data_IF_657491860471
#
_entry.id   IF_657491860471
#
_cell.length_a   1.000
_cell.length_b   1.000
_cell.length_c   1.000
_cell.angle_alpha   90.00
_cell.angle_beta   90.00
_cell.angle_gamma   90.00
#
_symmetry.space_group_name_H-M   'P 1'
#
loop_
_entity.id
_entity.type
_entity.pdbx_description
1 polymer ?
#
# COMPACT_ATOMS: atom_id res chain seq x y z
N UNK A 1 40.83 -52.52 -59.69
CA UNK A 1 39.72 -51.06 -59.87
C UNK A 1 39.92 -51.18 -57.98
N UNK A 2 39.82 -50.27 -57.15
CA UNK A 2 39.97 -50.44 -55.79
C UNK A 2 38.57 -49.64 -55.77
N UNK A 3 37.58 -49.39 -54.90
CA UNK A 3 36.54 -48.17 -54.27
C UNK A 3 36.77 -48.21 -52.76
N UNK A 4 37.38 -46.93 -52.69
CA UNK A 4 37.54 -46.78 -50.94
C UNK A 4 36.21 -45.69 -50.57
N UNK A 5 35.95 -46.22 -49.38
CA UNK A 5 34.85 -46.42 -49.21
C UNK A 5 35.44 -45.17 -47.36
N UNK A 6 34.82 -43.54 -47.83
CA UNK A 6 35.36 -43.16 -46.57
C UNK A 6 34.03 -42.90 -46.07
N UNK A 7 34.36 -43.09 -44.43
CA UNK A 7 33.54 -42.89 -43.33
C UNK A 7 33.87 -41.28 -43.05
N UNK A 8 32.52 -40.84 -43.13
CA UNK A 8 31.93 -39.47 -42.35
C UNK A 8 31.36 -39.66 -41.24
N UNK A 9 32.14 -39.43 -40.25
CA UNK A 9 31.76 -38.90 -39.42
C UNK A 9 30.55 -37.91 -38.93
N UNK A 10 29.49 -38.01 -38.62
CA UNK A 10 28.38 -36.91 -38.32
C UNK A 10 28.90 -36.20 -36.79
N UNK A 11 28.72 -34.77 -37.46
CA UNK A 11 29.22 -33.50 -36.19
C UNK A 11 27.67 -33.85 -35.56
N UNK A 12 28.23 -33.76 -33.96
CA UNK A 12 26.91 -33.64 -32.52
C UNK A 12 26.63 -32.13 -32.83
N UNK A 13 25.79 -32.08 -33.38
CA UNK A 13 24.85 -30.66 -33.28
C UNK A 13 24.89 -30.21 -31.69
N UNK A 14 24.99 -28.56 -31.08
CA UNK A 14 24.96 -28.73 -30.33
C UNK A 14 23.42 -28.49 -29.45
N UNK A 15 22.37 -29.17 -28.74
CA UNK A 15 21.98 -28.97 -28.16
C UNK A 15 21.42 -27.50 -27.78
N UNK A 16 20.48 -26.94 -27.85
CA UNK A 16 19.86 -25.20 -27.33
C UNK A 16 19.53 -25.48 -26.10
N UNK A 17 20.78 -25.07 -25.35
CA UNK A 17 19.97 -24.81 -23.88
C UNK A 17 19.18 -23.46 -23.58
N UNK A 18 18.02 -24.39 -23.89
CA UNK A 18 16.15 -23.65 -23.04
C UNK A 18 17.00 -22.47 -21.93
N UNK A 19 17.43 -21.28 -21.72
CA UNK A 19 17.51 -20.52 -21.07
C UNK A 19 15.82 -20.30 -20.57
N UNK A 20 15.43 -21.21 -19.52
CA UNK A 20 13.73 -20.62 -19.11
C UNK A 20 14.49 -19.32 -18.02
N UNK A 21 14.24 -18.56 -18.73
CA UNK A 21 13.76 -17.02 -18.12
C UNK A 21 12.24 -17.18 -17.78
N UNK A 22 13.04 -17.59 -16.81
CA UNK A 22 11.47 -17.05 -16.14
C UNK A 22 10.61 -15.49 -15.72
N UNK A 23 10.54 -15.03 -17.01
CA UNK A 23 10.24 -13.53 -16.97
C UNK A 23 8.77 -13.71 -16.19
N UNK A 24 9.18 -12.81 -15.02
CA UNK A 24 7.90 -12.44 -14.02
C UNK A 24 7.84 -11.55 -14.08
N UNK A 25 6.33 -10.90 -14.42
CA UNK A 25 5.61 -10.03 -14.85
C UNK A 25 6.45 -8.92 -14.98
N UNK A 26 6.96 -8.43 -15.33
CA UNK A 26 7.52 -7.09 -15.57
C UNK A 26 6.30 -6.02 -15.38
N UNK A 27 5.35 -6.18 -14.86
CA UNK A 27 4.18 -5.07 -15.16
C UNK A 27 3.86 -4.18 -14.37
N UNK A 28 4.18 -4.13 -13.23
CA UNK A 28 4.68 -3.25 -11.85
C UNK A 28 5.52 -2.18 -11.88
N UNK A 29 6.15 -2.48 -12.58
CA UNK A 29 7.72 -1.21 -12.61
C UNK A 29 7.40 -0.13 -13.71
N UNK A 30 6.69 1.11 -13.20
CA UNK A 30 6.66 2.22 -14.10
C UNK A 30 5.72 2.13 -14.73
N UNK A 31 4.44 2.27 -14.46
CA UNK A 31 3.33 3.31 -15.02
C UNK A 31 3.00 4.52 -14.81
N UNK A 32 3.97 5.08 -14.75
CA UNK A 32 3.44 6.60 -14.33
C UNK A 32 2.02 6.97 -14.59
N UNK A 33 1.27 6.70 -13.85
CA UNK A 33 -0.19 7.10 -13.81
C UNK A 33 -0.21 8.35 -13.63
N UNK A 34 -0.94 9.20 -13.55
CA UNK A 34 -1.41 10.62 -13.55
C UNK A 34 -1.94 10.52 -12.32
N UNK A 35 -2.19 9.24 -11.49
CA UNK A 35 -2.96 9.25 -10.12
C UNK A 35 -2.13 9.30 -9.13
N UNK A 36 -0.84 9.95 -9.07
CA UNK A 36 0.75 9.88 -7.81
C UNK A 36 0.49 11.76 -7.19
N UNK A 37 -0.54 12.53 -7.30
CA UNK A 37 -0.40 13.68 -7.11
C UNK A 37 -1.08 13.86 -5.73
N UNK A 38 -0.41 14.42 -4.88
CA UNK A 38 -0.63 14.68 -3.39
C UNK A 38 -1.27 16.58 -3.98
N UNK A 39 -2.80 16.42 -3.90
CA UNK A 39 -3.56 17.52 -4.43
C UNK A 39 -4.00 17.76 -2.69
N UNK A 40 -4.21 19.80 -2.86
CA UNK A 40 -4.38 20.02 -1.94
C UNK A 40 -3.28 21.10 -1.23
N UNK A 41 -3.45 22.34 -0.71
CA UNK A 41 -2.71 23.32 0.07
C UNK A 41 -2.78 23.72 1.48
N UNK A 42 -3.83 22.96 2.20
CA UNK A 42 -4.22 22.99 3.18
C UNK A 42 -2.74 22.93 4.64
N UNK A 43 -3.12 24.09 5.40
CA UNK A 43 -1.95 23.69 6.32
C UNK A 43 -1.20 22.31 6.91
N UNK A 44 -2.34 21.63 7.25
CA UNK A 44 -2.08 20.32 7.55
C UNK A 44 -1.82 19.50 6.87
N UNK A 45 -1.94 19.22 5.07
CA UNK A 45 -1.11 18.63 4.14
C UNK A 45 0.31 19.69 4.30
N UNK A 46 0.83 20.78 3.99
CA UNK A 46 1.65 21.05 4.30
C UNK A 46 2.73 20.63 4.92
N UNK A 47 2.39 20.57 6.04
CA UNK A 47 3.41 19.83 7.38
C UNK A 47 3.69 18.65 6.52
N UNK A 48 2.62 17.45 6.40
CA UNK A 48 2.97 16.36 5.59
C UNK A 48 4.06 16.94 4.74
N UNK A 49 4.28 17.22 3.31
CA UNK A 49 4.89 17.42 2.40
C UNK A 49 5.97 17.77 3.04
N UNK A 50 6.09 19.19 3.62
CA UNK A 50 7.97 19.37 4.44
C UNK A 50 8.18 18.34 5.37
N UNK A 51 7.71 17.29 5.97
CA UNK A 51 8.36 15.87 5.89
C UNK A 51 9.28 15.00 5.32
N UNK A 52 8.01 15.39 4.39
CA UNK A 52 8.30 14.13 2.72
C UNK A 52 9.12 14.89 2.67
N UNK A 53 9.92 15.61 2.82
CA UNK A 53 10.93 16.39 1.60
C UNK A 53 12.47 16.81 2.80
N UNK A 54 11.94 16.57 4.18
CA UNK A 54 13.27 16.02 4.82
C UNK A 54 13.66 14.82 5.15
N UNK A 55 12.50 14.22 4.93
CA UNK A 55 13.41 12.33 4.85
C UNK A 55 12.98 11.63 3.24
N UNK A 56 12.74 12.49 2.56
CA UNK A 56 13.39 11.73 1.30
C UNK A 56 14.72 11.57 1.20
N UNK A 57 15.38 12.60 1.10
CA UNK A 57 16.80 12.35 0.67
C UNK A 57 17.61 11.22 1.65
N UNK A 58 16.86 10.88 2.74
CA UNK A 58 17.91 9.54 3.82
C UNK A 58 17.21 8.15 3.05
N UNK A 59 17.76 7.33 4.08
CA UNK A 59 17.14 6.09 4.14
C UNK A 59 16.66 5.47 5.16
N UNK A 60 16.11 6.27 6.30
CA UNK A 60 15.49 6.26 7.35
C UNK A 60 14.21 5.45 7.17
N UNK A 61 13.39 4.57 8.01
CA UNK A 61 12.72 3.80 7.85
C UNK A 61 11.89 4.79 7.94
N UNK A 62 10.37 4.80 7.12
CA UNK A 62 9.30 5.79 7.29
C UNK A 62 8.07 5.09 7.83
N UNK A 63 7.37 5.98 8.70
CA UNK A 63 6.00 4.97 9.19
C UNK A 63 4.87 6.16 8.92
N UNK A 64 3.68 5.80 7.96
CA UNK A 64 2.89 6.05 7.30
C UNK A 64 1.60 6.04 8.54
N UNK A 65 1.26 6.55 9.53
CA UNK A 65 -0.21 6.34 9.46
C UNK A 65 -1.30 7.34 9.14
N UNK A 66 -2.72 6.89 9.67
CA UNK A 66 -3.84 7.96 9.09
C UNK A 66 -5.10 7.01 8.61
N UNK A 67 -6.00 7.08 9.02
CA UNK A 67 -7.28 6.59 8.70
C UNK A 67 -7.47 6.17 7.23
N UNK A 68 -8.00 4.99 7.05
CA UNK A 68 -8.19 4.38 5.44
C UNK A 68 -8.47 5.50 4.50
N UNK A 69 -8.33 5.56 3.15
CA UNK A 69 -8.62 6.25 2.27
C UNK A 69 -7.40 7.84 2.47
N UNK A 70 -6.87 8.16 3.53
CA UNK A 70 -6.14 9.12 3.57
C UNK A 70 -5.53 9.46 2.12
N UNK A 71 -4.60 8.06 1.36
CA UNK A 71 -3.31 8.43 0.59
C UNK A 71 -2.01 8.40 1.54
N UNK A 72 -2.22 7.48 2.44
CA UNK A 72 -0.95 6.95 2.25
C UNK A 72 -0.23 6.57 1.24
N UNK A 73 -0.34 5.82 0.55
CA UNK A 73 0.80 5.61 -0.34
C UNK A 73 1.18 6.37 -1.13
N UNK A 74 0.34 8.21 -1.79
CA UNK A 74 0.75 8.85 -2.14
C UNK A 74 2.13 9.36 -1.53
N UNK A 75 1.76 9.01 -0.77
CA UNK A 75 3.39 9.93 0.86
C UNK A 75 3.98 8.52 0.22
N UNK A 76 4.32 7.28 0.37
CA UNK A 76 5.18 6.60 0.37
C UNK A 76 6.00 6.48 -1.33
N UNK A 77 4.89 6.64 -2.46
CA UNK A 77 5.26 7.04 -3.72
C UNK A 77 6.12 8.73 -3.76
N UNK A 78 5.58 9.45 -3.13
CA UNK A 78 5.86 10.55 -3.07
C UNK A 78 7.69 10.83 -2.27
N UNK A 79 7.88 10.17 -1.40
CA UNK A 79 9.63 9.97 -0.77
C UNK A 79 9.99 9.21 -1.40
N UNK A 80 9.65 7.86 -2.09
CA UNK A 80 10.18 7.27 -3.40
C UNK A 80 10.76 8.34 -4.30
N UNK A 81 10.10 9.00 -4.89
CA UNK A 81 10.43 9.60 -6.35
C UNK A 81 11.17 10.85 -5.85
N UNK A 82 11.59 11.27 -4.53
CA UNK A 82 12.72 12.16 -4.28
C UNK A 82 13.39 11.80 -3.61
N UNK A 83 13.81 10.13 -3.24
CA UNK A 83 14.77 9.77 -2.55
C UNK A 83 16.06 9.22 -3.30
N UNK A 84 17.17 8.51 -3.02
CA UNK A 84 18.24 8.12 -3.57
C UNK A 84 18.00 7.27 -4.78
N UNK A 85 16.75 6.88 -4.84
CA UNK A 85 16.74 5.06 -4.94
C UNK A 85 15.86 5.83 -6.33
N UNK A 86 14.99 6.94 -6.40
CA UNK A 86 14.13 7.06 -7.38
C UNK A 86 14.17 6.29 -8.49
N UNK A 87 15.30 5.78 -9.37
CA UNK A 87 15.87 5.28 -10.47
C UNK A 87 15.47 3.78 -10.03
N UNK A 88 15.34 3.00 -8.44
CA UNK A 88 15.35 1.90 -8.14
C UNK A 88 13.35 1.49 -8.24
N UNK A 89 14.13 0.44 -8.59
CA UNK A 89 12.66 -0.48 -7.77
C UNK A 89 11.38 0.25 -6.67
N UNK A 90 10.18 0.38 -7.03
CA UNK A 90 8.99 0.58 -5.83
C UNK A 90 8.25 -0.61 -5.98
N UNK A 91 8.21 -1.31 -4.73
CA UNK A 91 7.55 -2.55 -4.53
C UNK A 91 6.61 -2.22 -3.69
N UNK A 92 5.24 -2.42 -3.91
CA UNK A 92 3.84 -1.85 -3.11
C UNK A 92 3.58 -3.20 -2.56
N UNK A 93 3.32 -3.87 -1.60
CA UNK A 93 2.55 -5.08 -0.73
C UNK A 93 1.58 -4.62 0.51
N UNK A 94 0.08 -4.70 0.07
CA UNK A 94 -0.59 -5.01 1.02
C UNK A 94 -0.85 -6.18 1.88
N UNK A 95 -0.56 -5.67 2.86
CA UNK A 95 -0.50 -6.83 3.96
C UNK A 95 -1.99 -7.25 4.21
N UNK A 96 -3.18 -6.80 4.19
CA UNK A 96 -4.34 -6.74 4.55
C UNK A 96 -4.63 -7.85 3.37
N UNK A 97 -4.41 -7.63 2.20
CA UNK A 97 -4.79 -8.26 0.87
C UNK A 97 -4.66 -9.48 0.57
N UNK A 98 -3.36 -10.26 1.72
CA UNK A 98 -2.78 -11.78 0.99
C UNK A 98 -3.15 -12.26 2.48
N UNK A 99 -3.58 -13.62 2.00
CA UNK A 99 -3.71 -14.40 3.14
C UNK A 99 -2.87 -14.64 4.06
N UNK A 100 -3.03 -14.90 5.96
CA UNK A 100 -2.02 -15.19 6.39
C UNK A 100 -0.90 -16.42 6.65
N UNK A 101 -1.44 -17.26 5.97
CA UNK A 101 -0.58 -18.34 5.79
C UNK A 101 0.41 -17.98 4.68
N UNK A 102 -0.18 -17.45 3.20
CA UNK A 102 0.97 -16.77 2.11
C UNK A 102 1.74 -15.76 2.50
N UNK A 103 1.38 -14.77 3.49
CA UNK A 103 2.18 -13.76 3.55
C UNK A 103 3.58 -13.88 3.82
N UNK A 104 4.20 -14.69 4.75
CA UNK A 104 5.80 -14.70 4.38
C UNK A 104 6.32 -15.08 3.36
N UNK A 105 5.69 -16.37 2.64
CA UNK A 105 6.10 -16.60 1.27
C UNK A 105 5.94 -15.48 0.32
N UNK A 106 5.09 -14.78 0.29
CA UNK A 106 5.55 -13.59 -0.60
C UNK A 106 6.00 -12.68 -0.50
N UNK A 107 6.22 -11.77 1.15
CA UNK A 107 7.49 -11.12 1.38
C UNK A 107 8.67 -11.85 0.86
N UNK A 108 9.20 -13.07 1.61
CA UNK A 108 10.42 -13.48 2.36
C UNK A 108 10.79 -14.77 0.90
N UNK A 109 9.67 -14.53 -0.29
CA UNK A 109 10.03 -16.18 -0.63
C UNK A 109 10.13 -17.07 -0.31
N UNK A 110 10.09 -17.99 -1.38
CA UNK A 110 10.38 -19.82 -0.92
C UNK A 110 11.07 -20.42 -1.45
N UNK A 111 11.55 -21.91 -1.24
CA UNK A 111 12.22 -22.95 -1.77
C UNK A 111 11.29 -24.01 -2.15
N UNK A 112 11.87 -24.80 -3.02
CA UNK A 112 11.02 -25.86 -3.16
C UNK A 112 10.45 -26.66 -2.32
N UNK A 113 9.40 -27.24 -2.21
CA UNK A 113 8.65 -28.15 -1.44
C UNK A 113 8.96 -27.51 0.19
N UNK A 114 8.84 -26.34 0.37
CA UNK A 114 8.74 -25.12 1.89
C UNK A 114 7.69 -25.79 2.18
N UNK A 115 6.30 -25.98 1.58
CA UNK A 115 4.94 -25.87 2.39
C UNK A 115 4.45 -26.87 1.17
N UNK A 116 3.08 -27.51 1.69
CA UNK A 116 2.50 -28.29 0.24
C UNK A 116 1.90 -27.65 -0.91
N UNK A 117 1.87 -27.49 -2.08
CA UNK A 117 2.43 -26.86 -3.06
C UNK A 117 3.30 -25.91 -3.90
N UNK A 118 4.74 -25.92 -2.74
CA UNK A 118 5.65 -25.43 -3.25
C UNK A 118 6.19 -26.29 -4.00
N UNK A 119 6.18 -26.24 -5.39
CA UNK A 119 6.38 -27.07 -6.23
C UNK A 119 8.03 -26.36 -6.91
N UNK A 120 7.91 -24.96 -7.07
CA UNK A 120 9.35 -24.32 -7.46
C UNK A 120 9.74 -22.92 -6.64
N UNK A 121 10.74 -22.71 -6.39
CA UNK A 121 11.29 -21.70 -5.89
C UNK A 121 10.84 -20.68 -6.30
N UNK A 122 10.44 -19.33 -5.20
CA UNK A 122 9.58 -18.41 -5.63
C UNK A 122 10.74 -17.06 -5.21
N UNK A 123 11.31 -16.47 -5.61
CA UNK A 123 11.56 -14.88 -4.96
C UNK A 123 10.60 -14.29 -4.34
N UNK A 124 10.75 -13.70 -3.17
CA UNK A 124 9.62 -12.77 -2.61
C UNK A 124 9.97 -11.10 -2.65
N UNK A 125 8.83 -10.75 -2.00
CA UNK A 125 8.98 -8.81 -2.50
C UNK A 125 9.89 -8.23 -2.00
N UNK A 126 10.83 -8.35 -0.95
CA UNK A 126 12.10 -7.76 -0.59
C UNK A 126 13.55 -7.95 -1.54
N UNK A 127 13.44 -9.84 -2.28
CA UNK A 127 14.31 -9.58 -3.07
C UNK A 127 13.99 -8.63 -4.74
N UNK A 128 12.77 -8.36 -4.96
CA UNK A 128 11.94 -7.43 -6.02
C UNK A 128 12.73 -6.63 -5.67
N UNK A 129 12.63 -6.07 -4.50
CA UNK A 129 13.03 -4.57 -4.29
C UNK A 129 14.76 -4.06 -3.72
N UNK A 130 15.27 -4.92 -3.88
CA UNK A 130 16.74 -4.91 -4.12
C UNK A 130 17.22 -3.53 -4.60
N UNK A 131 17.92 -3.28 -3.56
CA UNK A 131 18.54 -1.57 -4.27
C UNK A 131 17.27 -0.92 -4.11
N UNK A 132 16.22 -1.06 -4.06
CA UNK A 132 15.26 0.15 -4.02
C UNK A 132 14.10 0.49 -3.02
N UNK A 133 12.95 0.64 -2.86
CA UNK A 133 12.15 0.54 -1.94
C UNK A 133 11.02 -0.48 -1.68
N UNK A 134 11.00 -0.90 -0.43
CA UNK A 134 9.42 -1.84 -0.59
C UNK A 134 8.73 -0.64 0.89
N UNK A 135 7.51 -0.68 0.48
CA UNK A 135 6.29 0.32 1.03
C UNK A 135 5.36 -1.35 1.44
N UNK A 136 5.18 -1.49 2.42
CA UNK A 136 4.33 -2.17 3.04
C UNK A 136 3.16 -1.66 4.17
N UNK A 137 2.05 -1.91 2.93
CA UNK A 137 0.77 -1.12 3.56
C UNK A 137 0.08 -2.04 4.64
N UNK A 138 -0.92 -1.12 5.82
CA UNK A 138 -1.86 -2.26 6.43
C UNK A 138 -0.70 -3.47 7.45
N UNK A 139 0.64 -2.67 7.50
CA UNK A 139 1.54 -3.59 8.35
C UNK A 139 1.28 -4.28 9.85
N UNK A 140 0.18 -3.54 10.45
CA UNK A 140 -0.28 -4.12 11.76
C UNK A 140 -1.53 -5.44 11.34
N UNK A 141 -1.43 -5.60 10.13
CA UNK A 141 -2.15 -6.80 9.80
C UNK A 141 -1.19 -8.23 9.76
N UNK A 142 0.06 -7.75 10.06
CA UNK A 142 0.96 -9.46 9.91
C UNK A 142 1.02 -10.05 10.94
N UNK A 143 1.09 -11.43 10.56
CA UNK A 143 1.14 -12.51 11.65
C UNK A 143 2.39 -12.23 12.59
N UNK A 144 2.45 -12.65 13.87
CA UNK A 144 3.46 -12.39 14.68
C UNK A 144 4.86 -12.71 14.25
N UNK A 145 4.61 -14.16 13.21
CA UNK A 145 5.64 -14.96 13.16
C UNK A 145 6.63 -14.03 12.00
N UNK A 146 5.37 -13.47 10.92
CA UNK A 146 6.25 -12.58 9.98
C UNK A 146 6.67 -11.56 10.16
N UNK A 147 6.15 -11.19 11.52
CA UNK A 147 6.58 -9.58 12.22
C UNK A 147 8.25 -9.67 12.73
N UNK A 148 8.36 -10.88 13.09
CA UNK A 148 9.45 -11.73 13.81
C UNK A 148 10.72 -11.31 12.41
N UNK A 149 10.30 -12.38 11.28
CA UNK A 149 11.30 -11.78 10.42
C UNK A 149 11.48 -10.92 9.40
N UNK A 150 10.38 -9.90 9.84
CA UNK A 150 10.23 -8.38 8.98
C UNK A 150 11.36 -7.56 10.20
N UNK A 151 11.10 -7.65 11.84
CA UNK A 151 12.50 -7.01 12.42
C UNK A 151 13.61 -7.69 11.64
N UNK A 152 14.41 -8.90 11.94
CA UNK A 152 15.50 -9.44 11.80
C UNK A 152 15.77 -8.41 10.31
N UNK A 153 15.61 -8.26 9.35
CA UNK A 153 15.25 -7.09 7.78
C UNK A 153 15.67 -6.06 8.63
N UNK A 154 15.09 -5.63 9.21
CA UNK A 154 15.33 -3.67 9.86
C UNK A 154 16.68 -4.00 10.81
N UNK A 155 17.33 -4.84 11.23
CA UNK A 155 18.14 -5.35 12.39
C UNK A 155 19.15 -5.63 11.54
N UNK A 156 19.21 -6.58 11.37
CA UNK A 156 19.89 -7.01 10.26
C UNK A 156 20.82 -7.33 9.27
N UNK A 157 19.77 -6.79 8.30
CA UNK A 157 19.81 -6.30 6.26
C UNK A 157 19.55 -8.16 6.27
N UNK A 158 19.31 -8.74 6.56
CA UNK A 158 19.02 -10.16 6.18
C UNK A 158 17.86 -10.78 6.47
N UNK A 159 17.62 -11.80 5.39
CA UNK A 159 16.72 -13.01 5.80
C UNK A 159 16.67 -14.19 5.13
N UNK A 160 15.50 -15.17 5.32
CA UNK A 160 15.51 -16.33 4.95
C UNK A 160 14.23 -16.49 3.63
N UNK A 161 14.48 -17.21 3.30
CA UNK A 161 13.32 -17.79 2.49
C UNK A 161 12.35 -18.69 3.37
N UNK A 162 11.23 -19.20 3.16
CA UNK A 162 10.28 -20.08 4.21
C UNK A 162 11.07 -21.11 3.53
N UNK A 163 11.33 -22.04 4.18
CA UNK A 163 12.03 -23.74 4.01
C UNK A 163 13.53 -23.33 3.78
N UNK A 164 13.90 -22.23 3.79
CA UNK A 164 15.22 -22.45 3.44
C UNK A 164 16.01 -22.20 4.56
N UNK A 165 17.69 -22.35 4.74
CA UNK A 165 18.61 -21.97 5.34
C UNK A 165 19.76 -21.05 4.70
N UNK A 166 19.60 -20.43 3.84
CA UNK A 166 20.74 -19.66 3.33
C UNK A 166 20.03 -18.04 3.63
N UNK A 167 21.31 -17.36 4.06
CA UNK A 167 20.82 -15.88 4.60
C UNK A 167 20.95 -15.38 3.46
N UNK A 168 20.09 -14.38 3.07
CA UNK A 168 19.86 -13.20 1.88
C UNK A 168 20.05 -11.61 2.43
N UNK A 169 21.20 -11.11 1.68
CA UNK A 169 21.40 -9.55 2.01
C UNK A 169 19.43 -8.92 1.40
N UNK A 170 19.68 -7.85 2.26
CA UNK A 170 18.42 -6.65 2.03
C UNK A 170 18.93 -5.34 1.96
N UNK A 171 19.67 -4.92 0.70
CA UNK A 171 19.74 -3.70 0.55
C UNK A 171 18.38 -2.69 0.19
N UNK A 172 16.96 -2.64 0.79
CA UNK A 172 15.95 -2.23 0.68
C UNK A 172 16.08 -1.17 1.52
N UNK A 173 15.35 0.43 1.50
CA UNK A 173 14.29 0.98 2.02
C UNK A 173 13.53 0.84 2.30
N UNK A 174 12.58 0.64 3.41
CA UNK A 174 11.47 0.21 3.69
C UNK A 174 10.15 1.34 4.23
N UNK A 175 9.45 1.57 3.99
CA UNK A 175 8.05 2.40 4.12
C UNK A 175 7.08 1.54 4.69
N UNK A 176 6.58 1.92 5.75
CA UNK A 176 5.63 0.93 6.31
C UNK A 176 4.23 1.93 6.59
N UNK A 177 3.37 1.68 6.20
CA UNK A 177 1.60 2.30 6.53
C UNK A 177 0.63 1.36 7.25
N UNK A 178 0.29 2.24 8.39
CA UNK A 178 -1.03 1.48 9.04
C UNK A 178 -2.74 2.23 9.44
N UNK A 179 -3.23 2.10 9.14
CA UNK A 179 -4.70 2.44 9.99
C UNK A 179 -4.88 2.51 11.22
N UNK A 180 -4.16 1.23 11.42
CA UNK A 180 -4.30 0.68 12.83
C UNK A 180 -3.45 1.36 14.33
N UNK A 181 -4.12 1.60 16.10
CA UNK A 181 -3.56 1.75 16.15
C UNK A 181 -2.66 0.46 17.17
N UNK A 182 -1.28 0.77 16.73
CA UNK A 182 -0.33 0.03 16.97
C UNK A 182 0.11 -0.30 18.23
N UNK A 183 -0.15 1.29 19.68
CA UNK A 183 0.06 0.99 20.70
C UNK A 183 -1.17 -0.41 21.66
N UNK A 184 -2.34 0.00 20.74
CA UNK A 184 -3.55 -0.81 21.76
C UNK A 184 -2.78 -2.54 20.95
N UNK A 185 -2.66 -2.29 19.52
CA UNK A 185 -2.13 -3.66 19.55
C UNK A 185 -1.07 -4.49 20.05
N UNK A 186 0.19 -3.36 20.25
CA UNK A 186 1.15 -3.79 21.16
C UNK A 186 0.54 -4.66 22.67
N UNK A 187 -0.15 -3.68 23.30
CA UNK A 187 -1.14 -4.04 24.48
C UNK A 187 -1.88 -5.47 24.57
N UNK A 188 -2.49 -5.58 23.36
CA UNK A 188 -3.35 -6.77 23.08
C UNK A 188 -2.14 -7.92 22.85
N UNK A 189 -1.18 -7.98 22.62
CA UNK A 189 -0.27 -8.94 22.06
C UNK A 189 0.01 -9.70 20.58
N UNK A 190 -1.25 -8.63 19.98
CA UNK A 190 -1.23 -8.63 18.23
C UNK A 190 0.08 -7.85 17.44
N UNK A 191 0.85 -7.34 17.88
CA UNK A 191 2.10 -6.23 17.28
C UNK A 191 3.25 -6.49 18.24
N UNK A 192 4.34 -6.81 18.09
CA UNK A 192 5.71 -6.82 18.63
C UNK A 192 6.25 -5.60 18.83
N UNK A 193 6.46 -4.74 20.17
CA UNK A 193 6.93 -3.75 20.59
C UNK A 193 8.08 -3.45 20.23
N UNK A 194 8.80 -4.61 20.08
CA UNK A 194 10.53 -4.60 18.93
C UNK A 194 10.80 -3.71 17.78
N UNK A 195 9.72 -4.20 16.83
CA UNK A 195 9.34 -4.32 15.78
C UNK A 195 9.18 -2.85 15.74
N UNK A 196 7.60 -2.17 16.49
CA UNK A 196 7.30 -0.70 16.19
C UNK A 196 8.24 0.14 15.80
N UNK A 197 9.14 0.38 17.27
CA UNK A 197 10.26 1.54 16.91
C UNK A 197 11.26 0.74 16.23
N UNK A 198 11.63 0.00 15.56
CA UNK A 198 12.00 -0.06 14.42
C UNK A 198 11.33 -0.02 13.33
N UNK A 199 10.06 0.32 12.97
CA UNK A 199 9.54 1.04 11.63
C UNK A 199 9.05 2.13 12.26
N UNK A 200 9.02 2.81 13.45
CA UNK A 200 8.13 4.03 13.84
C UNK A 200 9.67 4.85 14.08
N UNK A 201 10.35 5.20 13.19
CA UNK A 201 11.78 5.81 13.48
C UNK A 201 11.37 6.84 12.73
N UNK A 202 10.44 7.43 11.80
CA UNK A 202 9.96 8.67 11.03
C UNK A 202 8.60 8.70 10.72
N UNK A 203 8.01 9.20 11.62
CA UNK A 203 6.34 8.84 12.09
C UNK A 203 6.16 10.30 10.79
N UNK A 204 4.81 10.04 9.78
CA UNK A 204 4.48 10.85 9.30
C UNK A 204 3.04 10.76 9.41
N UNK A 205 1.82 11.42 9.81
CA UNK A 205 0.68 11.29 9.96
C UNK A 205 -0.03 12.23 9.34
N UNK A 206 -0.88 11.08 8.44
CA UNK A 206 -1.67 11.60 7.49
C UNK A 206 -3.38 12.41 8.28
N UNK A 207 -3.78 13.76 7.94
CA UNK A 207 -4.88 14.37 8.38
C UNK A 207 -5.95 13.57 7.37
N UNK A 208 -6.47 13.54 8.52
CA UNK A 208 -8.09 12.64 7.97
C UNK A 208 -8.90 13.96 6.92
N UNK A 209 -9.95 13.86 5.80
CA UNK A 209 -10.35 14.73 4.83
C UNK A 209 -10.69 15.96 5.51
N UNK A 210 -11.41 15.80 6.84
CA UNK A 210 -12.09 16.75 8.04
C UNK A 210 -11.16 17.59 8.05
N UNK A 211 -10.02 17.62 8.32
CA UNK A 211 -9.40 18.64 9.02
C UNK A 211 -8.55 19.23 7.41
N UNK A 212 -8.81 19.03 6.18
CA UNK A 212 -7.87 19.49 5.51
C UNK A 212 -9.35 20.30 4.38
N UNK A 213 -10.35 20.47 4.98
CA UNK A 213 -11.48 20.72 4.39
C UNK A 213 -11.33 21.52 3.14
N UNK A 214 -10.69 22.54 3.32
CA UNK A 214 -10.03 23.45 2.54
C UNK A 214 -9.45 23.07 0.98
N UNK A 215 -9.50 21.44 0.73
CA UNK A 215 -8.90 21.10 0.21
C UNK A 215 -9.79 20.07 -0.79
N UNK A 216 -11.00 20.01 -0.25
CA UNK A 216 -11.91 19.29 -1.19
C UNK A 216 -12.57 20.26 -2.42
N UNK A 217 -12.45 21.47 -2.57
CA UNK A 217 -12.85 21.86 -3.52
C UNK A 217 -11.45 21.40 -5.06
N UNK A 218 -10.50 21.38 -4.46
CA UNK A 218 -9.56 20.94 -5.53
C UNK A 218 -9.10 19.59 -5.81
N UNK A 219 -9.58 18.51 -4.88
CA UNK A 219 -9.47 17.70 -5.36
C UNK A 219 -10.94 17.40 -5.72
N UNK A 220 -12.24 17.77 -5.70
CA UNK A 220 -13.25 17.64 -6.75
C UNK A 220 -13.01 17.83 -8.18
N UNK A 221 -12.43 19.07 -8.02
CA UNK A 221 -12.43 19.72 -9.17
C UNK A 221 -11.19 18.73 -10.36
N UNK A 222 -10.45 18.44 -9.59
CA UNK A 222 -9.57 16.67 -10.17
C UNK A 222 -10.24 15.78 -10.34
N UNK A 223 -11.16 15.33 -9.44
CA UNK A 223 -11.81 14.16 -10.24
C UNK A 223 -12.41 13.99 -11.23
N UNK A 224 -13.49 15.02 -11.16
CA UNK A 224 -14.65 15.93 -12.32
C UNK A 224 -13.80 15.94 -13.65
N UNK A 225 -12.98 16.46 -13.88
CA UNK A 225 -12.13 16.27 -15.21
C UNK A 225 -11.93 14.90 -15.31
N UNK A 226 -11.27 14.11 -14.27
CA UNK A 226 -10.42 13.01 -14.37
C UNK A 226 -11.43 12.03 -14.88
N UNK A 227 -12.39 12.16 -14.25
CA UNK A 227 -13.79 11.08 -15.08
C UNK A 227 -14.69 11.73 -16.17
N UNK A 228 -14.58 12.88 -16.45
CA UNK A 228 -15.12 13.39 -17.63
C UNK A 228 -14.31 13.42 -18.09
N UNK A 229 -13.35 13.24 -18.36
CA UNK A 229 -12.47 12.92 -19.50
C UNK A 229 -12.21 11.60 -20.02
N UNK A 230 -12.14 10.93 -19.14
CA UNK A 230 -12.71 8.95 -18.96
C UNK A 230 -13.94 8.59 -19.72
N UNK A 231 -14.74 9.22 -19.44
CA UNK A 231 -16.60 9.27 -19.90
C UNK A 231 -16.62 9.82 -21.15
N UNK A 232 -15.87 10.66 -21.96
CA UNK A 232 -16.47 11.79 -22.69
C UNK A 232 -17.22 12.69 -22.71
N UNK A 233 -17.41 12.64 -21.27
CA UNK A 233 -18.60 13.87 -21.35
C UNK A 233 -17.92 15.32 -20.62
N UNK A 234 -18.86 16.31 -20.80
CA UNK A 234 -18.37 17.53 -20.95
C UNK A 234 -19.29 17.86 -19.40
N UNK A 235 -18.52 18.13 -18.54
CA UNK A 235 -18.70 18.67 -17.29
C UNK A 235 -17.62 20.28 -17.25
N UNK A 236 -18.52 21.18 -17.01
CA UNK A 236 -17.84 22.59 -17.02
C UNK A 236 -17.62 23.18 -15.35
N UNK A 237 -18.53 22.78 -14.59
CA UNK A 237 -18.68 23.05 -13.09
C UNK A 237 -19.12 21.65 -12.00
N UNK A 238 -19.04 22.72 -11.02
CA UNK A 238 -19.96 21.64 -9.92
C UNK A 238 -20.64 22.97 -9.36
N UNK A 239 -22.38 22.87 -8.97
CA UNK A 239 -22.86 23.26 -8.54
C UNK A 239 -22.44 23.64 -6.63
N UNK A 240 -23.05 24.97 -6.62
CA UNK A 240 -22.60 25.76 -5.38
C UNK A 240 -23.02 24.67 -4.07
N UNK A 241 -23.85 24.52 -4.25
CA UNK A 241 -24.85 23.54 -3.15
C UNK A 241 -24.40 22.48 -2.75
N UNK A 242 -23.78 21.72 -3.77
CA UNK A 242 -23.09 20.51 -3.85
C UNK A 242 -21.84 20.57 -3.43
N UNK A 243 -20.92 21.53 -3.41
CA UNK A 243 -19.79 21.99 -3.25
C UNK A 243 -19.80 22.36 -1.68
N UNK A 244 -20.69 23.59 -0.73
CA UNK A 244 -21.21 23.57 0.40
C UNK A 244 -21.32 21.77 1.39
N UNK A 245 -22.51 21.38 0.57
CA UNK A 245 -22.48 19.63 0.82
C UNK A 245 -21.43 18.94 0.98
N UNK A 246 -20.42 19.42 0.40
CA UNK A 246 -19.31 18.02 0.00
C UNK A 246 -18.46 18.79 0.63
N UNK A 247 -17.82 19.81 1.21
CA UNK A 247 -17.42 20.95 2.48
C UNK A 247 -17.72 20.16 3.73
N UNK A 248 -19.01 20.59 3.98
CA UNK A 248 -19.71 20.25 5.44
C UNK A 248 -19.64 18.33 5.43
N UNK A 249 -19.58 17.34 5.25
CA UNK A 249 -19.99 16.64 4.73
C UNK A 249 -18.44 15.65 5.90
N UNK A 250 -18.25 14.74 6.31
CA UNK A 250 -17.27 14.21 7.53
C UNK A 250 -16.47 13.52 6.89
N UNK A 251 -16.41 12.72 5.72
CA UNK A 251 -15.41 11.96 4.91
C UNK A 251 -14.97 11.02 6.05
N UNK A 252 -15.84 9.85 6.39
CA UNK A 252 -14.97 8.85 7.20
C UNK A 252 -14.28 7.72 6.06
N UNK A 253 -14.86 7.39 5.11
CA UNK A 253 -14.14 6.98 4.14
C UNK A 253 -12.89 7.64 3.41
N UNK A 254 -12.68 8.93 3.62
CA UNK A 254 -11.90 9.90 3.26
C UNK A 254 -11.54 10.18 1.72
N UNK A 255 -10.72 10.42 1.24
CA UNK A 255 -10.70 11.15 -0.18
C UNK A 255 -11.23 9.35 -1.17
N UNK A 256 -11.00 8.44 -0.68
CA UNK A 256 -11.16 6.96 -1.14
C UNK A 256 -12.72 7.32 -1.50
N UNK A 257 -13.74 7.60 -0.30
CA UNK A 257 -15.05 7.69 -0.63
C UNK A 257 -15.36 9.41 -1.36
N UNK A 258 -14.87 10.12 -1.44
CA UNK A 258 -14.89 11.22 -2.09
C UNK A 258 -14.98 11.24 -3.66
N UNK A 259 -13.62 9.95 -4.04
CA UNK A 259 -13.17 10.00 -5.20
C UNK A 259 -14.88 9.39 -5.71
N UNK A 260 -15.13 7.78 -4.77
CA UNK A 260 -16.39 6.82 -4.85
C UNK A 260 -17.57 7.78 -5.57
N UNK A 261 -17.83 9.36 -4.98
CA UNK A 261 -19.04 9.94 -4.57
C UNK A 261 -19.19 10.86 -5.93
N UNK A 262 -17.72 11.24 -6.28
CA UNK A 262 -17.66 11.97 -7.83
C UNK A 262 -17.18 11.11 -8.99
N UNK A 263 -17.01 10.11 -8.64
CA UNK A 263 -17.34 9.36 -9.97
C UNK A 263 -18.88 8.65 -10.50
N UNK A 264 -19.35 8.47 -9.42
CA UNK A 264 -20.41 7.96 -9.62
C UNK A 264 -21.47 8.71 -9.91
N UNK A 265 -21.37 10.58 -9.34
CA UNK A 265 -22.08 11.89 -10.12
C UNK A 265 -21.43 11.72 -11.47
N UNK A 266 -20.31 11.83 -11.70
CA UNK A 266 -20.09 11.91 -13.32
C UNK A 266 -20.62 10.94 -14.24
N UNK A 267 -20.68 9.67 -13.50
CA UNK A 267 -21.44 8.59 -14.70
C UNK A 267 -22.92 9.19 -14.97
N UNK A 268 -23.48 9.21 -13.92
CA UNK A 268 -25.18 9.78 -13.71
C UNK A 268 -25.51 11.15 -14.13
N UNK A 269 -24.22 12.50 -14.72
CA UNK A 269 -24.58 13.35 -15.01
C UNK A 269 -24.96 13.63 -16.47
N UNK A 270 -25.72 14.04 -16.38
CA UNK A 270 -26.24 14.32 -17.60
C UNK A 270 -26.58 15.82 -18.36
N UNK A 271 -25.84 16.87 -17.71
CA UNK A 271 -25.98 18.15 -17.83
C UNK A 271 -24.33 18.68 -17.55
N UNK A 272 -23.99 20.18 -17.82
CA UNK A 272 -22.52 20.76 -17.69
C UNK A 272 -22.30 20.89 -16.01
N UNK A 273 -23.67 20.75 -15.44
CA UNK A 273 -22.94 21.40 -14.03
C UNK A 273 -23.65 19.71 -13.12
N UNK A 274 -22.60 19.56 -12.90
CA UNK A 274 -22.35 18.74 -11.28
C UNK A 274 -23.45 18.49 -10.62
N UNK A 275 -23.98 17.53 -10.59
CA UNK A 275 -25.24 17.78 -8.98
C UNK A 275 -24.44 16.26 -8.10
N UNK A 276 -24.61 16.50 -7.18
CA UNK A 276 -24.05 14.97 -5.86
C UNK A 276 -25.26 15.17 -5.16
N UNK A 277 -25.75 13.84 -5.36
CA UNK A 277 -27.44 13.28 -4.58
C UNK A 277 -27.19 13.17 -2.77
N UNK A 278 -27.55 13.70 -1.93
CA UNK A 278 -27.34 13.77 -0.96
C UNK A 278 -27.35 12.28 -0.08
N UNK A 279 -28.32 11.44 -0.68
CA UNK A 279 -28.51 10.53 -0.10
C UNK A 279 -27.33 9.00 -0.55
N UNK A 280 -26.22 9.46 -1.11
CA UNK A 280 -24.83 8.99 -0.75
C UNK A 280 -24.21 9.01 -0.16
N UNK A 281 -23.87 10.16 0.67
CA UNK A 281 -23.47 10.46 2.09
C UNK A 281 -24.08 10.17 2.80
N UNK A 282 -25.34 9.51 3.09
CA UNK A 282 -26.16 8.92 4.21
C UNK A 282 -25.91 7.80 4.92
N UNK A 283 -24.94 6.95 3.82
CA UNK A 283 -25.44 5.51 3.69
C UNK A 283 -24.34 4.91 4.93
N UNK A 284 -23.67 5.45 5.91
CA UNK A 284 -22.77 4.88 6.74
C UNK A 284 -23.02 4.85 8.37
N UNK A 285 -24.10 3.86 8.77
CA UNK A 285 -24.11 4.44 9.79
C UNK A 285 -22.75 4.79 11.06
N UNK A 286 -22.98 5.72 11.52
CA UNK A 286 -22.14 6.41 12.79
C UNK A 286 -21.81 4.94 13.45
N UNK A 287 -20.42 4.42 14.01
CA UNK A 287 -20.25 3.38 14.38
C UNK A 287 -21.08 3.93 15.93
N UNK A 288 -22.13 3.45 16.54
CA UNK A 288 -22.60 3.63 17.45
C UNK A 288 -21.85 3.62 18.40
N UNK A 289 -21.86 4.89 19.53
CA UNK A 289 -21.11 4.85 20.62
C UNK A 289 -21.10 3.19 21.68
N UNK A 290 -19.90 2.74 21.60
CA UNK A 290 -20.45 1.85 22.94
C UNK A 290 -21.66 1.70 23.55
N UNK A 291 -22.19 0.52 23.83
CA UNK A 291 -23.19 0.85 24.93
C UNK A 291 -22.80 0.69 26.25
N UNK A 292 -22.43 1.75 26.29
CA UNK A 292 -22.01 2.13 28.31
C UNK A 292 -22.87 1.16 29.09
N UNK A 293 -21.84 -0.06 29.35
CA UNK A 293 -22.80 -0.90 30.64
C UNK A 293 -22.64 -0.66 31.74
N UNK A 294 -24.27 -0.05 31.87
CA UNK A 294 -24.68 0.27 33.28
C UNK A 294 -24.50 -0.90 34.57
N UNK A 295 -24.59 -0.66 35.34
CA UNK A 295 -24.44 -1.02 36.47
C UNK A 295 -24.92 -2.57 36.97
N UNK A 296 -23.95 -3.28 37.03
CA UNK A 296 -24.53 -4.57 37.75
C UNK A 296 -24.86 -4.21 39.00
N UNK A 297 -26.65 -5.08 38.95
CA UNK A 297 -26.98 -5.08 40.25
C UNK A 297 -26.50 -5.29 41.75
N UNK A 298 -26.12 -4.69 42.56
CA UNK A 298 -25.62 -4.96 43.91
C UNK A 298 -26.59 -5.80 44.94
N UNK A 299 -26.07 -7.03 45.05
CA UNK A 299 -26.82 -8.40 45.70
C UNK A 299 -26.64 -8.18 47.04
N UNK A 300 -28.35 -7.86 47.67
CA UNK A 300 -28.62 -8.08 48.94
C UNK A 300 -27.71 -8.70 49.89
N UNK A 301 -26.83 -8.48 50.84
CA UNK A 301 -26.69 -9.87 51.69
C UNK A 301 -27.46 -10.67 52.33
N UNK A 302 -26.79 -11.93 52.27
CA UNK A 302 -27.55 -12.93 53.15
C UNK A 302 -26.87 -12.74 54.66
N UNK A 303 -27.90 -12.88 55.19
CA UNK A 303 -27.54 -13.27 56.90
C UNK A 303 -27.48 -14.18 57.34
#
# INVERSE_FOLDING_TARGET
MASVALLIGDPKLPEPRLKHENVAPRQEVNKTSMHDEIIGTSRALQKVLSLISKVAPTDATVMVTGETGTGKELVARAIHRRCRRSSRAFVSVNCAAIPRDLIASELFGHEKGAFTGALQRRLGRFELAEGGTIFLDEVGELPIDTQIALLRVLQEREFWRVGGTRSIQANVRVIAATNRNLQSAIVAGNFRRDLFYRLNVFPIEMPPLRERRGDIPALVDYFVDRYAKKLGKRICGVNRNTMELLQSYRWPGNIRELQNVIERSVIVCETEDLSVDETWLSRLPLATESPSWGGLPRNPAVK
#
